data_IF_371739496490
#
_entry.id   IF_371739496490
#
_cell.length_a   1.000
_cell.length_b   1.000
_cell.length_c   1.000
_cell.angle_alpha   90.00
_cell.angle_beta   90.00
_cell.angle_gamma   90.00
#
_symmetry.space_group_name_H-M   'P 1'
#
loop_
_entity.id
_entity.type
_entity.pdbx_description
1 polymer ?
#
# COMPACT_ATOMS: atom_id res chain seq x y z
N UNK A 1 1.06 -6.83 -3.03
CA UNK A 1 2.02 -7.78 -2.53
C UNK A 1 2.99 -6.93 -3.38
N UNK A 2 4.40 -6.69 -3.01
CA UNK A 2 5.35 -7.37 -3.31
C UNK A 2 6.33 -8.40 -3.84
N UNK A 3 6.44 -9.45 -4.74
CA UNK A 3 7.54 -10.32 -5.02
C UNK A 3 8.76 -10.71 -4.43
N UNK A 4 9.25 -10.75 -3.55
CA UNK A 4 10.71 -10.98 -3.92
C UNK A 4 11.49 -12.28 -4.68
N UNK A 5 12.97 -11.76 -5.02
CA UNK A 5 13.71 -12.69 -5.26
C UNK A 5 13.82 -14.46 -4.42
N UNK A 6 14.11 -14.61 -5.45
CA UNK A 6 14.48 -16.40 -5.15
C UNK A 6 15.52 -15.94 -3.98
N UNK A 7 15.56 -16.40 -2.34
CA UNK A 7 16.21 -16.46 -1.73
C UNK A 7 15.72 -15.24 -0.81
N UNK A 8 15.36 -13.98 -0.99
CA UNK A 8 14.81 -13.04 -0.49
C UNK A 8 15.14 -12.03 -1.20
N UNK A 9 14.86 -10.49 -0.68
CA UNK A 9 15.31 -9.22 -0.99
C UNK A 9 17.17 -9.15 -0.65
N UNK A 10 17.12 -9.97 -0.24
CA UNK A 10 18.65 -9.29 0.31
C UNK A 10 19.72 -10.45 -0.40
N UNK A 11 19.56 -11.12 -1.33
CA UNK A 11 20.04 -12.26 -2.34
C UNK A 11 20.13 -11.41 -3.64
N UNK A 12 19.53 -10.58 -4.11
CA UNK A 12 19.31 -10.06 -5.18
C UNK A 12 18.41 -8.38 -5.04
N UNK A 13 19.28 -7.40 -4.49
CA UNK A 13 19.15 -6.05 -4.21
C UNK A 13 18.25 -5.48 -5.38
N UNK A 14 19.28 -5.92 -6.70
CA UNK A 14 19.06 -5.41 -8.02
C UNK A 14 17.57 -5.06 -8.35
N UNK A 15 17.05 -6.82 -8.50
CA UNK A 15 16.28 -7.24 -9.01
C UNK A 15 14.90 -6.95 -7.92
N UNK A 16 15.44 -6.63 -6.42
CA UNK A 16 14.09 -6.16 -5.44
C UNK A 16 14.11 -4.93 -5.74
N UNK A 17 15.09 -3.76 -5.87
CA UNK A 17 14.81 -2.53 -6.03
C UNK A 17 14.01 -2.28 -7.72
N UNK A 18 14.46 -3.27 -8.62
CA UNK A 18 13.42 -2.84 -9.85
C UNK A 18 11.64 -3.52 -10.05
N UNK A 19 11.81 -3.91 -9.06
CA UNK A 19 10.68 -4.35 -8.33
C UNK A 19 9.54 -3.59 -7.92
N UNK A 20 10.49 -3.52 -6.42
CA UNK A 20 9.89 -2.19 -5.84
C UNK A 20 9.43 -0.72 -6.70
N UNK A 21 10.73 -0.17 -7.44
CA UNK A 21 10.43 1.02 -8.22
C UNK A 21 9.25 0.97 -8.91
N UNK A 22 8.67 -0.13 -9.71
CA UNK A 22 7.51 -0.75 -10.60
C UNK A 22 6.27 -0.49 -9.80
N UNK A 23 6.65 -1.08 -8.82
CA UNK A 23 5.41 -1.17 -7.94
C UNK A 23 4.70 0.16 -7.40
N UNK A 24 5.69 0.85 -7.20
CA UNK A 24 5.83 2.28 -6.74
C UNK A 24 5.29 3.27 -7.51
N UNK A 25 5.90 3.13 -9.03
CA UNK A 25 5.42 4.04 -9.81
C UNK A 25 3.86 3.78 -10.09
N UNK A 26 3.63 2.55 -10.13
CA UNK A 26 2.14 2.16 -10.41
C UNK A 26 0.98 2.13 -9.31
N UNK A 27 1.33 2.14 -8.31
CA UNK A 27 0.26 3.25 -7.43
C UNK A 27 0.35 4.32 -7.27
N UNK A 28 1.55 4.99 -7.20
CA UNK A 28 1.52 6.60 -7.68
C UNK A 28 0.70 7.07 -8.47
N UNK A 29 0.84 6.63 -9.33
CA UNK A 29 -0.06 6.81 -10.92
C UNK A 29 -1.57 6.42 -10.65
N UNK A 30 -1.61 5.54 -9.64
CA UNK A 30 -3.31 4.91 -9.68
C UNK A 30 -3.91 6.12 -8.89
N UNK A 31 -3.16 6.41 -7.68
CA UNK A 31 -3.57 7.46 -6.66
C UNK A 31 -4.00 9.04 -7.16
N UNK A 32 -2.66 9.39 -7.88
CA UNK A 32 -2.44 10.81 -8.37
C UNK A 32 -4.24 10.83 -9.69
N UNK A 33 -4.62 9.33 -10.09
CA UNK A 33 -5.51 9.43 -11.16
C UNK A 33 -6.77 10.22 -10.60
N UNK A 34 -6.81 10.00 -9.36
CA UNK A 34 -8.04 10.31 -8.47
C UNK A 34 -8.09 11.75 -8.28
N UNK A 35 -9.14 12.65 -8.17
CA UNK A 35 -9.38 13.80 -7.55
C UNK A 35 -9.07 13.83 -6.35
N UNK A 36 -8.95 15.08 -5.43
CA UNK A 36 -8.28 15.32 -4.56
C UNK A 36 -9.42 14.72 -2.97
N UNK A 37 -10.76 15.02 -3.55
CA UNK A 37 -11.83 15.11 -2.79
C UNK A 37 -12.06 13.52 -2.37
N UNK A 38 -12.04 12.60 -3.44
CA UNK A 38 -11.77 11.25 -3.65
C UNK A 38 -10.84 10.48 -2.65
N UNK A 39 -9.63 11.01 -2.89
CA UNK A 39 -8.28 10.73 -1.85
C UNK A 39 -8.45 10.93 -0.53
N UNK A 40 -9.24 12.11 -0.03
CA UNK A 40 -9.35 12.67 1.23
C UNK A 40 -10.46 11.44 1.79
N UNK A 41 -11.01 11.41 0.94
CA UNK A 41 -12.33 10.46 1.66
C UNK A 41 -12.05 8.92 1.88
N UNK A 42 -11.27 8.08 0.92
CA UNK A 42 -10.83 7.43 0.86
C UNK A 42 -9.54 6.90 1.50
N UNK A 43 -8.95 7.85 2.14
CA UNK A 43 -7.75 7.83 3.06
C UNK A 43 -8.75 7.95 4.56
N UNK A 44 -9.75 8.52 4.97
CA UNK A 44 -10.45 8.57 5.98
C UNK A 44 -11.09 7.07 6.15
N UNK A 45 -12.03 6.33 4.79
CA UNK A 45 -12.85 5.69 5.63
C UNK A 45 -11.67 4.38 5.78
N UNK A 46 -10.32 4.69 5.14
CA UNK A 46 -9.79 3.26 5.82
C UNK A 46 -9.04 3.33 6.58
N UNK A 47 -8.86 4.61 6.88
CA UNK A 47 -8.12 4.86 8.97
C UNK A 47 -9.08 4.68 9.22
N UNK A 48 -10.41 4.99 9.42
CA UNK A 48 -11.23 4.34 10.39
C UNK A 48 -12.02 3.02 10.18
N UNK A 49 -11.51 2.51 9.44
CA UNK A 49 -11.86 0.86 8.92
C UNK A 49 -10.68 -0.23 10.29
N UNK A 50 -9.74 0.68 10.89
CA UNK A 50 -8.57 0.05 11.08
C UNK A 50 -8.76 -0.32 12.63
N UNK A 51 -8.71 -1.13 13.56
CA UNK A 51 -9.15 -1.84 14.15
C UNK A 51 -10.15 -2.48 14.76
N UNK A 52 -10.26 -3.59 15.05
CA UNK A 52 -11.74 -4.14 15.43
C UNK A 52 -11.55 -4.58 16.90
N UNK A 53 -12.71 -3.29 17.67
CA UNK A 53 -12.73 -3.59 19.07
C UNK A 53 -13.68 -4.38 19.40
N UNK A 54 -14.08 -5.52 20.12
CA UNK A 54 -14.89 -5.72 20.84
C UNK A 54 -15.66 -4.37 21.75
N UNK A 55 -17.18 -4.40 21.31
CA UNK A 55 -18.17 -3.37 22.19
C UNK A 55 -18.10 -3.45 23.23
N UNK A 56 -17.23 -3.05 24.46
CA UNK A 56 -17.93 -3.26 25.98
C UNK A 56 -18.50 -2.67 25.89
N UNK A 57 -20.62 -3.54 26.27
CA UNK A 57 -21.89 -3.19 26.04
C UNK A 57 -21.44 -2.27 27.53
N UNK A 58 -21.66 -1.33 28.07
CA UNK A 58 -21.88 -0.23 29.03
C UNK A 58 -23.75 -0.85 29.42
#
# INVERSE_FOLDING_TARGET
MVTEPVGGAHRDHAQMMTTLKRVLQDQLKEVQSKPMDALLKERFDRLMSYGRFKEDAA
#
